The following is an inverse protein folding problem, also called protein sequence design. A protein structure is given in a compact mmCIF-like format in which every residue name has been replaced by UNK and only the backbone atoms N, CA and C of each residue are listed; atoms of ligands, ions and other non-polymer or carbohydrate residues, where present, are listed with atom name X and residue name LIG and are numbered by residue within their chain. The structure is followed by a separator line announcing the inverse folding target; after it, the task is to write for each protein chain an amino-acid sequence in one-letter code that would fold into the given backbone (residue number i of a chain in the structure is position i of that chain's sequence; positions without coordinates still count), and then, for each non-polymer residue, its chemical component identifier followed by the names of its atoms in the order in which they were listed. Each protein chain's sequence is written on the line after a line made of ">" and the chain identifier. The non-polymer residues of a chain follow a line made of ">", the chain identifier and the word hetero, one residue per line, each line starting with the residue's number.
data_IF_433531794374
#
_entry.id   IF_433531794374
#
_cell.length_a   1.000
_cell.length_b   1.000
_cell.length_c   1.000
_cell.angle_alpha   90.00
_cell.angle_beta   90.00
_cell.angle_gamma   90.00
#
_symmetry.space_group_name_H-M   'P 1'
#
loop_
_entity.id
_entity.type
_entity.pdbx_description
1 polymer ?
#
# COMPACT_ATOMS: atom_id res chain seq x y z
N UNK A 1 -19.69 12.27 -0.95
CA UNK A 1 -19.25 10.90 -1.61
C UNK A 1 -18.35 10.13 -0.89
N UNK A 2 -18.95 8.79 -1.15
CA UNK A 2 -18.60 7.89 -0.21
C UNK A 2 -17.21 7.30 -0.16
N UNK A 3 -16.50 6.93 0.45
CA UNK A 3 -15.07 5.87 0.62
C UNK A 3 -15.35 4.29 0.43
N UNK A 4 -15.96 3.74 -0.67
CA UNK A 4 -16.16 2.49 -0.37
C UNK A 4 -15.17 1.05 -0.48
N UNK A 5 -13.81 1.04 0.73
CA UNK A 5 -13.31 0.05 0.83
C UNK A 5 -13.23 -1.20 0.29
N UNK A 6 -14.17 -1.91 0.13
CA UNK A 6 -14.66 -2.85 -0.37
C UNK A 6 -14.54 -2.75 -1.64
N UNK A 7 -15.04 -2.44 -2.53
CA UNK A 7 -14.89 -2.54 -4.23
C UNK A 7 -13.86 -1.43 -4.67
N UNK A 8 -12.44 -1.22 -4.09
CA UNK A 8 -11.95 0.10 -4.15
C UNK A 8 -10.67 -1.23 -3.93
N UNK A 9 -9.66 -0.95 -4.74
CA UNK A 9 -8.34 -1.86 -4.71
C UNK A 9 -7.30 -0.79 -4.21
N UNK A 10 -6.62 -1.49 -3.03
CA UNK A 10 -5.53 -1.48 -2.12
C UNK A 10 -4.08 -1.63 -2.91
N UNK A 11 -3.66 0.01 -3.30
CA UNK A 11 -2.48 -0.06 -3.90
C UNK A 11 -1.20 0.15 -3.33
N UNK A 12 -0.85 0.45 -2.29
CA UNK A 12 0.08 0.34 -1.36
C UNK A 12 -0.41 1.06 0.29
N UNK A 13 0.52 0.55 1.01
CA UNK A 13 0.60 0.77 2.71
C UNK A 13 1.34 0.93 3.14
N UNK A 14 1.27 1.41 4.47
CA UNK A 14 2.49 2.29 4.92
C UNK A 14 2.47 2.05 6.73
N UNK A 15 3.01 1.10 7.53
CA UNK A 15 2.75 1.35 9.00
C UNK A 15 4.05 2.07 9.30
N UNK A 16 3.47 2.75 10.52
CA UNK A 16 5.33 3.41 11.23
C UNK A 16 4.60 2.58 12.79
N UNK A 17 5.11 2.06 13.30
CA UNK A 17 5.15 1.33 14.72
C UNK A 17 3.98 0.40 14.83
N UNK A 18 4.44 -0.84 14.10
CA UNK A 18 3.44 -1.88 13.58
C UNK A 18 2.65 -2.44 14.69
N UNK A 19 2.92 -2.12 16.01
CA UNK A 19 1.55 -2.46 16.97
C UNK A 19 0.69 -0.99 17.78
N UNK A 20 -0.67 -1.27 17.66
CA UNK A 20 -1.03 -0.03 17.73
C UNK A 20 -1.44 -0.01 19.71
N UNK A 21 -0.26 -0.43 20.24
CA UNK A 21 -0.39 -0.41 21.56
C UNK A 21 0.71 1.12 21.78
N UNK A 22 1.22 0.87 20.74
CA UNK A 22 2.67 2.57 20.87
C UNK A 22 1.45 3.44 20.19
N UNK A 23 0.72 4.13 21.08
CA UNK A 23 0.31 5.11 20.53
C UNK A 23 0.61 6.45 19.73
N UNK A 24 1.62 6.39 19.02
CA UNK A 24 2.73 7.13 18.20
C UNK A 24 2.03 6.64 16.57
N UNK A 25 1.12 5.09 16.70
CA UNK A 25 1.52 4.63 15.32
C UNK A 25 0.77 5.20 14.47
N UNK A 26 1.28 4.88 13.06
CA UNK A 26 0.52 5.67 12.03
C UNK A 26 -0.08 4.83 10.97
N UNK A 27 -0.88 4.03 10.41
CA UNK A 27 -1.50 3.39 9.32
C UNK A 27 -2.29 3.94 8.34
N UNK A 28 -1.20 3.93 7.01
CA UNK A 28 -1.87 4.69 6.20
C UNK A 28 -2.36 3.60 4.70
N UNK A 29 -3.25 3.68 3.97
CA UNK A 29 -3.69 3.06 2.66
C UNK A 29 -3.96 3.54 1.83
N UNK A 30 -3.39 3.55 0.89
CA UNK A 30 -4.25 3.75 -0.47
C UNK A 30 -4.33 2.70 -1.42
N UNK A 31 -5.71 3.62 -1.72
CA UNK A 31 -6.71 2.95 -2.47
C UNK A 31 -7.27 3.65 -4.03
N UNK A 32 -7.23 3.14 -5.04
CA UNK A 32 -8.28 3.60 -5.87
C UNK A 32 -10.00 3.03 -5.57
N UNK A 33 -10.56 4.20 -6.10
CA UNK A 33 -11.87 3.21 -6.14
C UNK A 33 -12.05 3.11 -7.79
N UNK A 34 -13.15 2.30 -8.02
CA UNK A 34 -13.84 2.11 -9.48
C UNK A 34 -14.18 3.15 -10.56
N UNK A 35 -13.67 4.27 -10.22
CA UNK A 35 -14.25 5.48 -10.91
C UNK A 35 -12.72 5.75 -11.11
N UNK A 36 -11.94 5.30 -10.67
CA UNK A 36 -10.65 6.19 -11.06
C UNK A 36 -9.72 6.90 -10.00
N UNK A 37 -10.70 7.18 -8.97
CA UNK A 37 -10.24 8.34 -7.99
C UNK A 37 -9.14 8.07 -7.20
N UNK A 38 -8.28 8.57 -6.36
CA UNK A 38 -7.58 7.65 -5.52
C UNK A 38 -8.13 8.52 -3.80
N UNK A 39 -8.02 7.84 -3.11
CA UNK A 39 -8.14 8.01 -1.43
C UNK A 39 -7.25 7.40 -0.49
N UNK A 40 -7.10 8.14 0.35
CA UNK A 40 -5.92 7.13 1.89
C UNK A 40 -7.12 7.54 2.76
N UNK A 41 -6.67 6.20 3.00
CA UNK A 41 -7.74 5.39 4.42
C UNK A 41 -6.25 5.27 5.54
N UNK A 42 -6.83 6.14 6.57
CA UNK A 42 -5.81 6.48 7.68
C UNK A 42 -6.01 6.18 9.21
N UNK A 43 -5.29 5.32 9.92
CA UNK A 43 -5.45 5.07 11.64
C UNK A 43 -4.34 5.70 12.13
N UNK A 44 -4.42 6.38 13.06
CA UNK A 44 -3.64 7.34 13.84
C UNK A 44 -3.93 7.01 15.48
N UNK A 45 -2.65 7.18 16.12
CA UNK A 45 -2.79 6.88 17.39
C UNK A 45 -2.64 7.99 17.77
N UNK A 46 -3.16 8.04 19.67
CA UNK A 46 -3.35 9.44 20.22
C UNK A 46 -1.75 10.23 20.05
N UNK A 47 -0.87 10.07 19.94
CA UNK A 47 0.07 10.79 20.01
C UNK A 47 0.39 10.78 18.09
N UNK A 48 -0.46 10.34 17.66
CA UNK A 48 -0.09 10.28 15.91
C UNK A 48 -0.40 11.72 15.26
N UNK A 49 0.34 12.06 13.69
CA UNK A 49 0.04 12.95 13.14
C UNK A 49 -1.49 13.13 13.06
N UNK A 50 -2.22 12.40 13.11
CA UNK A 50 -3.42 12.21 13.02
C UNK A 50 -4.17 12.71 14.14
N UNK A 51 -3.77 12.46 15.39
CA UNK A 51 -4.51 12.90 16.53
C UNK A 51 -5.38 14.11 16.52
N UNK A 52 -6.30 13.99 17.57
CA UNK A 52 -6.96 15.55 17.44
C UNK A 52 -6.65 16.04 18.64
N UNK A 53 -7.15 17.31 18.88
CA UNK A 53 -6.33 18.11 20.51
C UNK A 53 -7.84 17.91 21.05
N UNK A 54 -8.44 17.60 22.00
CA UNK A 54 -9.43 17.04 22.69
C UNK A 54 -9.64 18.27 23.74
N UNK A 55 -8.23 18.47 24.51
CA UNK A 55 -8.21 19.93 25.69
C UNK A 55 -6.67 19.90 25.81
N UNK A 56 -6.54 20.93 26.63
CA UNK A 56 -5.15 22.02 26.74
C UNK A 56 -3.83 20.80 26.69
N UNK A 57 -4.08 19.45 27.17
CA UNK A 57 -2.90 18.53 27.17
C UNK A 57 -3.67 17.33 26.35
N UNK A 58 -4.69 17.05 25.94
CA UNK A 58 -5.43 16.20 25.66
C UNK A 58 -5.31 15.49 24.23
N UNK A 59 -5.23 14.23 23.69
CA UNK A 59 -5.22 14.24 22.41
C UNK A 59 -5.83 12.83 22.25
N UNK A 60 -6.59 12.45 20.99
CA UNK A 60 -7.40 11.49 20.78
C UNK A 60 -6.86 10.57 19.14
N UNK A 61 -7.12 9.71 18.92
CA UNK A 61 -6.60 8.57 18.43
C UNK A 61 -8.09 8.74 17.25
N UNK A 62 -7.66 8.62 15.85
CA UNK A 62 -8.35 9.35 14.70
C UNK A 62 -8.02 7.95 13.53
N UNK A 63 -8.77 7.69 12.87
CA UNK A 63 -8.98 6.98 11.75
C UNK A 63 -10.29 8.15 10.77
N UNK A 64 -9.93 7.60 9.24
CA UNK A 64 -10.94 8.43 8.77
C UNK A 64 -10.49 8.23 6.94
N UNK A 65 -10.79 8.91 5.97
CA UNK A 65 -10.17 8.29 4.53
C UNK A 65 -10.34 10.10 4.28
N UNK A 66 -9.78 10.62 3.14
CA UNK A 66 -9.59 11.47 2.60
C UNK A 66 -9.13 11.22 1.11
N UNK A 67 -9.44 12.29 -0.12
CA UNK A 67 -9.13 12.14 -1.14
C UNK A 67 -7.48 12.25 -1.81
N UNK A 68 -7.17 11.59 -2.10
CA UNK A 68 -5.57 12.50 -2.71
C UNK A 68 -5.47 12.87 -4.05
N UNK A 69 -4.87 13.63 -4.30
CA UNK A 69 -4.63 13.60 -5.68
C UNK A 69 -3.91 13.34 -6.51
N UNK A 70 -4.16 12.71 -7.63
CA UNK A 70 -2.85 11.84 -8.14
C UNK A 70 -1.30 12.35 -8.28
N UNK A 71 -1.18 13.99 -8.61
CA UNK A 71 0.33 14.46 -8.60
C UNK A 71 0.95 14.28 -7.10
N UNK A 72 0.41 14.24 -5.80
CA UNK A 72 0.50 13.98 -4.14
C UNK A 72 1.04 12.56 -4.10
N UNK A 73 0.93 11.30 -4.92
CA UNK A 73 0.68 9.98 -4.50
C UNK A 73 2.25 9.74 -4.66
N UNK A 74 3.13 10.14 -5.58
CA UNK A 74 4.47 9.61 -5.86
C UNK A 74 5.21 10.47 -4.94
N UNK A 75 5.14 11.93 -4.50
CA UNK A 75 5.52 12.23 -3.09
C UNK A 75 5.88 11.79 -2.22
N UNK A 76 4.21 11.06 -1.66
CA UNK A 76 4.23 10.44 -0.61
C UNK A 76 4.77 9.17 -0.08
N UNK A 77 4.47 8.07 -1.99
CA UNK A 77 5.39 7.07 -1.94
C UNK A 77 6.57 6.75 -1.17
N UNK A 78 7.46 8.13 -1.61
CA UNK A 78 9.10 7.75 -2.21
C UNK A 78 9.08 8.58 -0.56
N UNK A 79 8.37 9.17 -0.10
CA UNK A 79 9.11 9.56 1.70
C UNK A 79 8.81 8.43 2.43
N UNK A 80 7.75 8.00 2.22
CA UNK A 80 7.19 6.29 2.95
C UNK A 80 8.55 5.22 2.88
N UNK A 81 8.96 5.32 1.42
CA UNK A 81 10.47 4.68 1.22
C UNK A 81 11.59 4.71 2.02
N UNK A 82 11.69 6.32 1.82
CA UNK A 82 12.41 7.06 2.65
C UNK A 82 12.84 6.66 3.94
N UNK A 83 11.38 6.68 4.63
CA UNK A 83 11.63 6.48 6.12
C UNK A 83 12.14 4.80 6.11
N UNK A 84 11.46 4.07 5.25
CA UNK A 84 11.49 2.69 5.93
C UNK A 84 13.62 2.56 5.66
N UNK A 85 13.68 3.19 4.68
CA UNK A 85 15.41 2.62 4.35
C UNK A 85 15.99 3.53 5.55
N UNK A 86 15.79 4.61 6.47
CA UNK A 86 16.09 5.22 7.22
C UNK A 86 15.87 4.64 8.75
N UNK A 87 14.56 3.82 8.80
CA UNK A 87 14.40 2.97 10.15
C UNK A 87 13.70 2.29 9.87
N UNK A 88 14.47 1.02 9.01
CA UNK A 88 13.78 0.07 8.62
C UNK A 88 12.84 -1.16 9.59
N UNK A 89 12.80 -1.18 11.21
CA UNK A 89 12.59 -1.83 12.26
C UNK A 89 10.79 -0.72 12.51
N UNK A 90 10.69 0.30 12.02
CA UNK A 90 9.78 1.32 12.88
C UNK A 90 9.27 1.08 11.66
N UNK A 91 9.31 0.92 10.43
CA UNK A 91 8.12 1.42 9.06
C UNK A 91 7.80 -0.38 8.16
N UNK A 92 6.52 -0.43 8.11
CA UNK A 92 6.07 -1.73 7.01
C UNK A 92 5.85 -0.61 6.06
N UNK A 93 6.17 -0.54 4.39
CA UNK A 93 5.87 -0.36 3.39
C UNK A 93 5.50 -1.47 2.77
N UNK A 94 4.64 -1.53 2.42
CA UNK A 94 3.84 -2.55 0.88
C UNK A 94 3.34 -1.84 -0.18
N UNK A 95 4.51 -2.08 -1.19
CA UNK A 95 3.24 -1.64 -3.03
C UNK A 95 3.02 -2.45 -3.86
N UNK A 96 1.90 -2.68 -2.86
CA UNK A 96 0.83 -4.02 -3.64
C UNK A 96 0.48 -3.76 -4.69
N UNK A 97 0.90 -3.22 -5.87
CA UNK A 97 0.73 -2.37 -7.23
C UNK A 97 1.76 -3.49 -7.60
N UNK A 98 2.92 -3.12 -6.90
CA UNK A 98 4.47 -3.46 -7.86
C UNK A 98 4.18 -5.09 -7.42
N UNK A 99 3.93 -5.90 -6.46
CA UNK A 99 3.84 -7.36 -6.34
C UNK A 99 2.57 -8.26 -6.81
N UNK A 100 1.70 -7.58 -7.51
CA UNK A 100 0.64 -7.61 -8.03
C UNK A 100 1.39 -7.91 -9.56
N UNK A 101 2.12 -6.87 -10.21
CA UNK A 101 2.53 -6.66 -11.55
C UNK A 101 3.81 -8.06 -11.73
N UNK A 102 4.76 -8.22 -10.37
CA UNK A 102 5.52 -9.22 -10.51
C UNK A 102 5.23 -10.75 -10.73
N UNK A 103 3.85 -10.87 -9.24
CA UNK A 103 3.72 -12.11 -9.65
C UNK A 103 2.85 -12.32 -10.83
N UNK A 104 2.58 -11.37 -11.71
CA UNK A 104 1.87 -11.83 -13.09
C UNK A 104 2.89 -11.93 -13.86
N UNK A 105 3.93 -11.37 -14.02
CA UNK A 105 5.05 -11.06 -14.66
C UNK A 105 6.26 -12.69 -14.25
N UNK A 106 5.59 -13.41 -13.65
CA UNK A 106 6.60 -14.80 -12.88
C UNK A 106 5.28 -16.12 -13.14
N UNK A 107 4.15 -15.44 -12.95
CA UNK A 107 3.22 -16.48 -14.00
C UNK A 107 3.05 -16.72 -15.70
N UNK A 108 3.68 -15.42 -15.72
CA UNK A 108 3.81 -15.31 -17.46
C UNK A 108 5.15 -16.12 -18.02
N UNK A 109 6.12 -15.99 -16.98
CA UNK A 109 7.29 -16.56 -17.17
C UNK A 109 7.32 -18.71 -16.95
N UNK A 110 6.72 -18.98 -16.11
CA UNK A 110 6.68 -20.39 -16.19
C UNK A 110 5.14 -20.68 -16.84
N UNK A 111 4.70 -20.23 -17.64
CA UNK A 111 3.43 -20.69 -18.45
C UNK A 111 4.47 -20.47 -20.05
N UNK A 112 5.16 -20.30 -19.88
CA UNK A 112 5.99 -20.01 -21.36
C UNK A 112 7.04 -20.88 -21.01
N UNK A 113 7.81 -21.58 -19.72
CA UNK A 113 8.43 -22.70 -19.22
C UNK A 113 7.73 -23.74 -19.90
N UNK A 114 6.84 -24.15 -18.94
CA UNK A 114 5.77 -25.27 -19.74
C UNK A 114 5.74 -25.37 -21.04
N UNK A 115 5.45 -23.95 -21.74
CA UNK A 115 5.26 -24.22 -23.32
C UNK A 115 6.48 -24.60 -23.92
N UNK A 116 7.63 -23.94 -24.01
CA UNK A 116 8.82 -24.80 -23.70
C UNK A 116 9.42 -25.84 -23.64
N UNK A 117 8.65 -26.38 -22.48
CA UNK A 117 9.46 -28.15 -22.43
C UNK A 117 8.26 -28.80 -23.03
N UNK A 118 7.10 -28.42 -23.22
CA UNK A 118 5.83 -29.73 -24.02
C UNK A 118 6.45 -28.74 -25.77
N UNK A 119 6.82 -27.82 -26.56
CA UNK A 119 7.24 -27.89 -27.65
C UNK A 119 8.85 -28.69 -28.34
N UNK A 120 9.54 -28.74 -26.45
CA UNK A 120 10.57 -29.92 -26.99
C UNK A 120 10.36 -30.65 -27.22
N UNK A 121 9.32 -31.61 -26.64
CA UNK A 121 8.93 -32.82 -26.78
C UNK A 121 8.41 -32.77 -28.17
N UNK A 122 7.38 -32.11 -28.35
CA UNK A 122 7.09 -31.97 -29.74
C UNK A 122 7.80 -31.38 -30.72
N UNK A 123 8.76 -30.74 -30.19
CA UNK A 123 9.89 -29.69 -30.94
C UNK A 123 9.40 -28.43 -31.33
N UNK A 124 9.24 -27.84 -31.01
CA UNK A 124 8.89 -26.71 -31.48
C UNK A 124 8.90 -26.19 -30.04
N UNK A 125 8.98 -25.11 -30.28
CA UNK A 125 9.15 -24.19 -29.54
C UNK A 125 9.48 -23.74 -29.42
N UNK A 126 9.40 -23.03 -29.16
CA UNK A 126 9.31 -22.42 -29.36
C UNK A 126 9.17 -21.15 -28.64
N UNK A 127 9.41 -20.97 -29.14
CA UNK A 127 9.39 -19.37 -28.67
C UNK A 127 10.25 -18.68 -28.70
#
# INVERSE_FOLDING_TARGET
>A
MKFDLKNSKLLFEVRYKSKRSDEIYTYEWLYRSNDGKYFMHFDGGKYSEYAVKIGYYDFMARSGNFFMEKININPWKESALSCKKKCPEEYMVIDWEKEEDEAIIDEIKDNNKLMIMGALTESELPF
#
